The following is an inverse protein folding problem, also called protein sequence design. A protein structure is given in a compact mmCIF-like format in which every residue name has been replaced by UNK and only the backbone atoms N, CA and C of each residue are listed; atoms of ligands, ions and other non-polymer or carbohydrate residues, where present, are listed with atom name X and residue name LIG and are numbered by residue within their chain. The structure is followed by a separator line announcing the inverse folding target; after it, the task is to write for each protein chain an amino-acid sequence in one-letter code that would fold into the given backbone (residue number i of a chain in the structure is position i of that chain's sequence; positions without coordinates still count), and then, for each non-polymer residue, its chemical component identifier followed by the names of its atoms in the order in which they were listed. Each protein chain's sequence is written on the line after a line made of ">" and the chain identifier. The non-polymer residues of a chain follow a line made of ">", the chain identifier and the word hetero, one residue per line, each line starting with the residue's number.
data_IF_107156745361
#
_entry.id   IF_107156745361
#
_cell.length_a   1.000
_cell.length_b   1.000
_cell.length_c   1.000
_cell.angle_alpha   90.00
_cell.angle_beta   90.00
_cell.angle_gamma   90.00
#
_symmetry.space_group_name_H-M   'P 1'
#
loop_
_entity.id
_entity.type
_entity.pdbx_description
1 polymer ?
#
# COMPACT_ATOMS: atom_id res chain seq x y z
N UNK A 1 52.97 11.73 -36.95
CA UNK A 1 52.14 11.64 -35.68
C UNK A 1 51.15 11.21 -36.00
N UNK A 2 50.77 10.13 -35.61
CA UNK A 2 49.31 9.05 -35.70
C UNK A 2 48.11 9.71 -34.61
N UNK A 3 47.16 10.35 -35.08
CA UNK A 3 45.89 10.83 -34.38
C UNK A 3 45.22 9.32 -34.76
N UNK A 4 44.79 9.06 -33.15
CA UNK A 4 44.10 7.93 -32.92
C UNK A 4 42.50 8.21 -32.96
N UNK A 5 41.78 7.93 -33.53
CA UNK A 5 40.29 8.44 -33.61
C UNK A 5 39.84 7.37 -32.43
N UNK A 6 39.38 8.13 -31.68
CA UNK A 6 38.93 7.38 -30.18
C UNK A 6 37.32 7.09 -30.69
N UNK A 7 36.51 6.01 -30.96
CA UNK A 7 35.16 5.91 -31.19
C UNK A 7 34.40 5.80 -29.86
N UNK A 8 33.67 6.75 -29.39
CA UNK A 8 32.91 6.73 -28.70
C UNK A 8 31.51 5.84 -28.68
N UNK A 9 31.22 4.60 -27.80
CA UNK A 9 30.46 3.97 -28.24
C UNK A 9 29.10 4.42 -27.05
N UNK A 10 28.41 4.90 -28.00
CA UNK A 10 26.73 5.60 -26.98
C UNK A 10 26.32 4.55 -27.14
N UNK A 11 26.02 4.25 -25.57
CA UNK A 11 25.47 2.87 -25.38
C UNK A 11 23.72 3.49 -25.12
N UNK A 12 23.12 2.98 -26.01
CA UNK A 12 21.76 3.15 -26.50
C UNK A 12 20.75 2.78 -24.95
N UNK A 13 20.05 4.01 -23.82
CA UNK A 13 19.58 2.90 -23.00
C UNK A 13 18.42 3.58 -23.13
N UNK A 14 17.71 2.09 -23.33
CA UNK A 14 16.59 1.53 -24.39
C UNK A 14 15.55 2.06 -22.77
N UNK A 15 14.59 2.60 -22.90
CA UNK A 15 13.50 2.99 -22.12
C UNK A 15 12.58 2.21 -22.16
N UNK A 16 12.81 0.73 -21.51
CA UNK A 16 11.54 0.53 -21.26
C UNK A 16 10.00 0.99 -20.91
N UNK A 17 9.12 1.11 -21.59
CA UNK A 17 7.75 1.36 -20.99
C UNK A 17 7.13 0.63 -20.64
N UNK A 18 6.99 0.42 -19.29
CA UNK A 18 5.92 -0.99 -18.71
C UNK A 18 4.80 -0.21 -18.73
N UNK A 19 4.02 -1.27 -19.26
CA UNK A 19 2.43 -0.95 -19.22
C UNK A 19 1.44 -0.69 -18.08
N UNK A 20 0.46 -0.23 -18.59
CA UNK A 20 -0.50 -0.01 -17.18
C UNK A 20 -1.04 -0.94 -16.44
N UNK A 21 -1.38 -1.38 -15.43
CA UNK A 21 -2.08 -2.85 -14.68
C UNK A 21 -3.21 -1.88 -13.61
N UNK A 22 -4.15 -1.43 -14.61
CA UNK A 22 -5.00 -0.30 -13.55
C UNK A 22 -5.94 -1.25 -12.71
N UNK A 23 -6.43 -2.83 -12.88
CA UNK A 23 -6.90 -3.51 -12.27
C UNK A 23 -7.02 -5.08 -12.02
N UNK A 24 -7.34 -6.27 -11.47
CA UNK A 24 -6.91 -7.42 -11.40
C UNK A 24 -6.61 -8.09 -12.32
N UNK A 25 -6.24 -8.84 -13.19
CA UNK A 25 -5.99 -9.50 -14.10
C UNK A 25 -4.88 -8.38 -15.25
N UNK A 26 -4.18 -7.21 -14.91
CA UNK A 26 -4.20 -6.40 -16.35
C UNK A 26 -4.77 -5.85 -16.93
N UNK A 27 -4.14 -5.32 -17.89
CA UNK A 27 -4.68 -4.15 -18.99
C UNK A 27 -6.25 -4.89 -19.83
N UNK A 28 -5.91 -6.67 -20.35
CA UNK A 28 -6.56 -7.13 -21.34
C UNK A 28 -7.41 -8.09 -19.91
N UNK A 29 -7.39 -8.56 -19.07
CA UNK A 29 -8.28 -9.18 -17.88
C UNK A 29 -7.66 -10.57 -18.29
N UNK A 30 -6.23 -11.19 -18.63
CA UNK A 30 -6.25 -12.20 -19.16
C UNK A 30 -4.50 -12.75 -18.20
N UNK A 31 -4.71 -11.75 -17.58
CA UNK A 31 -3.02 -12.02 -16.65
C UNK A 31 -1.75 -12.23 -17.54
N UNK A 32 -2.16 -11.51 -18.73
CA UNK A 32 -0.48 -11.63 -19.35
C UNK A 32 0.24 -10.07 -19.56
N UNK A 33 1.42 -9.97 -19.45
CA UNK A 33 2.32 -8.91 -19.93
C UNK A 33 2.70 -8.69 -21.05
N UNK A 34 2.77 -7.70 -22.06
CA UNK A 34 2.97 -7.79 -23.29
C UNK A 34 4.44 -7.32 -23.08
N UNK A 35 5.11 -7.08 -21.87
CA UNK A 35 6.37 -6.33 -21.92
C UNK A 35 7.81 -7.26 -22.36
N UNK A 36 8.59 -6.77 -23.25
CA UNK A 36 9.62 -7.84 -23.59
C UNK A 36 10.54 -6.88 -22.88
N UNK A 37 11.90 -8.11 -23.80
CA UNK A 37 13.24 -7.22 -22.77
C UNK A 37 13.48 -7.50 -21.17
N UNK A 38 12.52 -8.20 -20.72
CA UNK A 38 12.94 -8.57 -19.58
C UNK A 38 14.14 -8.95 -19.04
N UNK A 39 14.72 -9.08 -17.51
CA UNK A 39 15.72 -9.51 -17.34
C UNK A 39 15.38 -11.20 -17.02
N UNK A 40 16.35 -12.18 -17.99
CA UNK A 40 16.42 -13.60 -18.09
C UNK A 40 16.60 -14.25 -16.78
N UNK A 41 17.48 -13.33 -16.05
CA UNK A 41 18.05 -13.68 -15.03
C UNK A 41 18.56 -12.83 -14.06
N UNK A 42 17.84 -12.75 -12.67
CA UNK A 42 18.58 -11.28 -11.57
C UNK A 42 20.02 -11.29 -11.75
N UNK A 43 20.43 -10.10 -11.57
CA UNK A 43 22.13 -10.25 -11.03
C UNK A 43 22.11 -10.71 -9.86
N UNK A 44 23.38 -10.91 -9.89
CA UNK A 44 23.94 -11.48 -8.32
C UNK A 44 23.29 -10.72 -7.31
N UNK A 45 23.54 -9.61 -7.00
CA UNK A 45 22.83 -8.75 -5.91
C UNK A 45 21.85 -8.06 -6.09
N UNK A 46 20.46 -8.70 -7.16
CA UNK A 46 19.13 -9.03 -6.92
C UNK A 46 18.98 -7.29 -8.19
N UNK A 47 18.11 -6.90 -8.66
CA UNK A 47 17.56 -5.93 -9.41
C UNK A 47 17.90 -4.55 -8.49
N UNK A 48 18.10 -3.63 -9.27
CA UNK A 48 18.69 -2.25 -8.78
C UNK A 48 17.11 -2.16 -7.95
N UNK A 49 16.69 -1.86 -6.55
CA UNK A 49 15.85 -1.47 -5.94
C UNK A 49 15.67 0.20 -6.17
N UNK A 50 14.55 0.18 -6.59
CA UNK A 50 14.07 1.75 -7.04
C UNK A 50 13.02 2.62 -6.31
N UNK A 51 12.49 2.12 -5.01
CA UNK A 51 12.25 2.64 -3.81
C UNK A 51 11.44 1.93 -3.52
N UNK A 52 11.53 1.59 -1.59
CA UNK A 52 10.94 0.84 -0.96
C UNK A 52 10.14 1.67 -0.04
N UNK A 53 8.58 1.21 0.60
CA UNK A 53 7.51 1.84 1.26
C UNK A 53 7.24 1.10 2.31
N UNK A 54 7.43 1.42 3.25
CA UNK A 54 6.59 0.43 5.12
C UNK A 54 5.36 1.06 4.69
N UNK A 55 4.36 0.16 4.55
CA UNK A 55 3.04 0.20 4.48
C UNK A 55 1.98 -0.57 5.66
N UNK A 56 0.64 -0.55 5.97
CA UNK A 56 0.02 -0.99 7.22
C UNK A 56 0.05 -2.78 6.40
N UNK A 57 -1.32 -3.21 7.14
CA UNK A 57 -1.63 -4.49 6.73
C UNK A 57 -2.74 -4.63 5.74
N UNK A 58 -2.72 -5.75 5.04
CA UNK A 58 -3.61 -6.23 4.25
C UNK A 58 -2.89 -7.16 3.07
N UNK A 59 -3.71 -7.37 2.18
CA UNK A 59 -3.23 -8.58 0.96
C UNK A 59 -3.33 -7.92 -0.30
N UNK A 60 -4.26 -6.70 -0.29
CA UNK A 60 -4.28 -6.00 -1.79
C UNK A 60 -3.12 -5.94 -2.63
N UNK A 61 -3.16 -6.50 -3.65
CA UNK A 61 -2.27 -5.88 -4.70
C UNK A 61 -2.32 -4.37 -5.13
N UNK A 62 -1.52 -4.10 -5.59
CA UNK A 62 -1.42 -2.55 -6.61
C UNK A 62 -1.67 -2.36 -7.52
N UNK A 63 -2.30 -1.58 -7.96
CA UNK A 63 -2.88 -0.82 -9.41
C UNK A 63 -1.43 0.49 -9.79
N UNK A 64 -1.41 -0.18 -11.35
CA UNK A 64 -0.68 1.13 -11.58
C UNK A 64 -1.21 1.69 -13.07
N UNK A 65 -1.12 3.04 -12.92
CA UNK A 65 -1.66 3.58 -14.21
C UNK A 65 -1.41 5.19 -14.54
N UNK A 66 -0.92 5.73 -15.52
CA UNK A 66 -0.36 7.00 -15.98
C UNK A 66 0.25 7.86 -14.43
N UNK A 67 1.66 6.44 -15.01
CA UNK A 67 2.77 6.96 -13.57
C UNK A 67 2.42 6.65 -12.43
N UNK A 68 1.05 6.49 -11.72
CA UNK A 68 1.23 6.28 -10.40
C UNK A 68 0.60 5.01 -10.25
N UNK A 69 1.34 4.48 -8.65
CA UNK A 69 1.39 3.28 -8.34
C UNK A 69 0.12 3.44 -6.80
N UNK A 70 -1.08 2.56 -7.04
CA UNK A 70 -2.63 2.92 -5.76
C UNK A 70 -2.23 1.61 -5.20
N UNK A 71 -1.67 2.01 -3.89
CA UNK A 71 -1.76 0.76 -2.48
C UNK A 71 -3.26 0.61 -1.87
N UNK A 72 -3.57 -0.17 -1.45
CA UNK A 72 -4.90 -0.06 -0.62
C UNK A 72 -4.32 -1.04 0.50
N UNK A 73 -4.27 -0.85 1.98
CA UNK A 73 -3.45 -1.01 2.92
C UNK A 73 -4.52 -0.43 4.04
N UNK A 74 -4.13 -1.50 5.92
CA UNK A 74 -4.51 -0.59 6.64
C UNK A 74 -3.44 -0.38 7.71
N UNK A 75 -3.76 1.14 8.29
CA UNK A 75 -2.95 1.18 9.72
C UNK A 75 -3.30 0.69 10.54
N UNK A 76 -2.91 -0.38 11.49
CA UNK A 76 -3.36 -1.33 12.44
C UNK A 76 -3.13 -1.13 13.87
N UNK A 77 -4.16 -0.83 15.19
CA UNK A 77 -3.30 -0.93 15.87
C UNK A 77 -2.34 -1.98 16.69
N UNK A 78 -2.04 -2.76 16.08
CA UNK A 78 -2.03 -4.10 15.64
C UNK A 78 -0.36 -3.90 14.30
N UNK A 79 0.79 -3.52 15.08
CA UNK A 79 1.93 -3.23 13.81
C UNK A 79 2.79 -4.26 14.02
N UNK A 80 2.93 -5.25 12.89
CA UNK A 80 3.92 -5.85 12.88
C UNK A 80 5.16 -5.95 12.74
N UNK A 81 6.26 -6.05 13.34
CA UNK A 81 7.53 -5.74 13.54
C UNK A 81 8.22 -6.82 12.62
N UNK A 82 9.25 -5.78 11.59
CA UNK A 82 9.98 -6.71 10.89
C UNK A 82 10.80 -7.08 10.93
N UNK A 83 11.80 -7.79 10.35
CA UNK A 83 13.35 -8.53 11.52
C UNK A 83 14.50 -7.70 11.23
N UNK A 84 14.42 -6.42 10.31
CA UNK A 84 15.14 -5.43 10.46
C UNK A 84 14.86 -4.31 10.90
N UNK A 85 13.32 -4.05 11.46
CA UNK A 85 12.84 -3.32 12.10
C UNK A 85 13.76 -2.47 13.19
N UNK A 86 14.39 -0.99 13.53
CA UNK A 86 15.24 -0.44 14.44
C UNK A 86 13.87 0.03 15.19
N UNK A 87 14.19 0.83 16.39
CA UNK A 87 13.19 1.51 17.05
C UNK A 87 12.77 3.14 16.08
N UNK A 88 13.97 3.55 15.78
CA UNK A 88 14.03 4.48 14.71
C UNK A 88 13.38 4.41 13.58
N UNK A 89 13.08 3.30 13.15
CA UNK A 89 12.19 2.73 11.97
C UNK A 89 10.88 2.74 12.43
N UNK A 90 10.43 2.20 13.06
CA UNK A 90 9.12 2.07 13.95
C UNK A 90 8.48 3.21 14.50
N UNK A 91 9.75 4.04 15.35
CA UNK A 91 8.86 5.35 15.76
C UNK A 91 8.65 6.85 14.47
N UNK A 92 9.64 6.68 13.09
CA UNK A 92 9.15 7.29 12.58
C UNK A 92 8.22 6.79 11.32
N UNK A 93 7.94 5.86 11.22
CA UNK A 93 6.37 4.99 10.43
C UNK A 93 5.16 5.75 11.79
N UNK A 94 5.46 5.32 12.59
CA UNK A 94 4.18 5.67 13.71
C UNK A 94 4.00 7.19 14.12
N UNK A 95 4.27 7.94 14.24
CA UNK A 95 4.89 9.38 13.85
C UNK A 95 3.86 10.06 12.62
N UNK A 96 4.72 9.40 11.61
CA UNK A 96 4.21 9.39 9.96
C UNK A 96 3.12 9.12 10.32
N UNK A 97 2.03 8.23 10.29
CA UNK A 97 0.63 8.03 9.90
C UNK A 97 -0.08 9.41 11.46
N UNK A 98 0.58 9.17 12.60
CA UNK A 98 -0.23 10.09 13.34
C UNK A 98 -0.33 11.95 12.66
N UNK A 99 0.77 11.35 12.03
CA UNK A 99 0.79 13.08 11.76
C UNK A 99 -0.72 13.12 9.87
N UNK A 100 -0.31 12.01 9.96
CA UNK A 100 -1.48 11.99 8.74
C UNK A 100 -2.48 12.02 9.15
N UNK A 101 -3.02 11.44 9.84
CA UNK A 101 -4.31 11.69 10.76
C UNK A 101 -4.68 12.77 11.71
N UNK A 102 -3.89 13.73 11.23
CA UNK A 102 -4.15 14.99 12.14
C UNK A 102 -3.93 15.10 13.78
N UNK A 103 -3.27 13.79 14.74
CA UNK A 103 -2.71 13.41 15.61
C UNK A 103 -1.46 14.51 16.16
N UNK A 104 -1.68 15.50 17.07
CA UNK A 104 -1.25 16.21 18.07
C UNK A 104 -0.02 15.92 18.60
N UNK A 105 -0.21 14.78 18.62
CA UNK A 105 1.27 13.96 19.79
C UNK A 105 2.34 12.78 19.07
N UNK A 106 2.87 12.49 19.45
CA UNK A 106 3.92 12.11 19.26
C UNK A 106 4.45 10.80 20.06
N UNK A 107 4.70 9.34 19.47
CA UNK A 107 5.31 8.32 19.98
C UNK A 107 6.96 8.77 20.20
N UNK A 108 7.00 8.04 21.67
CA UNK A 108 8.73 7.95 21.92
C UNK A 108 9.46 6.83 22.45
N UNK A 109 10.76 6.30 21.59
CA UNK A 109 11.09 5.08 22.01
C UNK A 109 10.73 4.59 24.11
N UNK A 110 10.35 5.31 24.90
CA UNK A 110 9.99 5.43 25.93
C UNK A 110 8.54 4.69 25.77
N UNK A 111 7.61 5.25 25.19
CA UNK A 111 6.29 4.76 25.25
C UNK A 111 6.13 3.42 24.28
N UNK A 112 6.73 3.05 23.55
CA UNK A 112 7.50 1.53 23.01
C UNK A 112 7.74 0.85 23.75
N UNK A 113 8.40 0.96 24.02
CA UNK A 113 9.09 0.14 25.11
C UNK A 113 8.30 -0.61 26.12
N UNK A 114 7.26 0.45 26.64
CA UNK A 114 6.14 0.10 27.79
C UNK A 114 5.30 -0.71 26.73
N UNK A 115 5.55 -0.19 25.73
CA UNK A 115 4.19 -0.82 24.91
C UNK A 115 4.52 -2.80 24.65
N UNK A 116 5.30 -2.86 24.26
CA UNK A 116 6.20 -4.06 23.82
C UNK A 116 6.75 -4.91 25.44
N UNK A 117 6.57 -4.16 26.60
CA UNK A 117 6.91 -5.17 27.48
C UNK A 117 5.67 -5.62 28.25
N UNK A 118 4.15 -4.74 27.88
CA UNK A 118 3.24 -5.71 27.86
C UNK A 118 2.07 -6.61 26.82
N UNK A 119 3.39 -6.82 25.97
CA UNK A 119 2.57 -7.30 24.56
C UNK A 119 3.15 -8.96 23.99
N UNK A 120 1.79 -9.51 24.60
CA UNK A 120 2.32 -11.05 24.75
C UNK A 120 1.85 -12.00 23.11
N UNK A 121 1.38 -10.84 22.03
CA UNK A 121 1.32 -11.57 20.62
C UNK A 121 3.02 -10.81 20.01
N UNK A 122 3.96 -12.11 20.03
CA UNK A 122 5.63 -12.05 19.51
C UNK A 122 5.33 -11.62 17.95
N UNK A 123 6.29 -10.77 17.99
CA UNK A 123 6.28 -10.33 16.27
C UNK A 123 5.50 -8.99 15.80
N UNK A 124 5.14 -8.83 17.00
CA UNK A 124 3.63 -7.30 16.95
C UNK A 124 4.39 -6.67 17.70
N UNK A 125 3.72 -4.88 17.89
CA UNK A 125 3.59 -4.03 18.66
C UNK A 125 2.17 -3.86 18.33
N UNK A 126 1.77 -4.08 19.73
CA UNK A 126 0.21 -3.38 20.20
C UNK A 126 0.38 -1.78 20.65
N UNK A 127 -0.04 -0.87 19.85
CA UNK A 127 -0.04 0.18 19.81
C UNK A 127 -0.21 0.72 21.55
N UNK A 128 0.49 1.73 21.77
CA UNK A 128 0.25 2.64 23.36
C UNK A 128 -0.85 3.22 23.27
N UNK A 129 -1.75 2.82 23.95
CA UNK A 129 -3.26 2.85 24.67
C UNK A 129 -3.86 4.25 24.11
N UNK A 130 -2.86 5.49 24.41
CA UNK A 130 -2.89 6.89 24.13
C UNK A 130 -3.51 7.18 23.12
N UNK A 131 -2.52 6.33 22.37
CA UNK A 131 -2.88 6.69 20.19
C UNK A 131 -3.58 5.51 19.78
N UNK A 132 -4.11 4.24 20.14
CA UNK A 132 -4.79 3.30 19.58
C UNK A 132 -5.98 4.14 18.55
N UNK A 133 -6.69 5.12 18.92
CA UNK A 133 -8.14 5.87 18.71
C UNK A 133 -7.99 6.57 17.17
N UNK A 134 -6.25 6.67 16.65
CA UNK A 134 -6.11 6.97 15.41
C UNK A 134 -5.58 6.22 14.16
N UNK A 135 -5.41 4.97 15.02
CA UNK A 135 -5.42 3.19 14.18
C UNK A 135 -6.81 3.10 13.22
N UNK A 136 -6.60 1.91 12.93
CA UNK A 136 -7.56 1.06 12.20
C UNK A 136 -8.66 1.93 11.17
N UNK A 137 -7.75 2.12 9.87
CA UNK A 137 -8.02 2.99 9.15
C UNK A 137 -7.46 2.30 7.89
N UNK A 138 -8.67 1.93 7.19
CA UNK A 138 -8.18 1.46 6.14
C UNK A 138 -7.70 2.66 4.77
N UNK A 139 -6.84 2.39 4.15
CA UNK A 139 -5.68 3.56 3.39
C UNK A 139 -5.27 3.67 2.11
N UNK A 140 -5.85 4.43 1.08
CA UNK A 140 -5.45 4.39 -0.07
C UNK A 140 -4.60 5.04 -0.45
N UNK A 141 -3.40 5.16 -0.55
CA UNK A 141 -1.90 5.81 -0.93
C UNK A 141 -2.30 5.58 -2.64
N UNK A 142 -1.79 7.23 -2.95
CA UNK A 142 -1.43 7.11 -4.25
C UNK A 142 0.03 7.80 -4.67
N UNK A 143 0.98 6.87 -5.11
CA UNK A 143 2.49 6.96 -4.96
C UNK A 143 3.10 7.33 -6.45
N UNK A 144 4.19 8.34 -7.21
CA UNK A 144 4.57 8.30 -8.41
C UNK A 144 5.26 6.72 -8.57
N UNK A 145 4.99 6.57 -9.68
CA UNK A 145 5.77 5.13 -9.80
C UNK A 145 6.97 4.65 -10.00
N UNK A 146 8.24 6.16 -10.10
CA UNK A 146 8.88 6.35 -10.38
C UNK A 146 10.14 6.29 -9.44
N UNK A 147 9.71 7.19 -8.04
CA UNK A 147 9.96 7.44 -7.26
C UNK A 147 9.75 7.29 -5.43
N UNK A 148 8.51 6.62 -5.71
CA UNK A 148 7.61 6.31 -4.42
C UNK A 148 7.07 7.24 -3.72
N UNK A 149 7.06 8.56 -4.01
CA UNK A 149 6.43 9.74 -3.40
C UNK A 149 4.71 9.64 -3.16
N UNK A 150 4.55 10.12 -2.09
CA UNK A 150 3.42 10.44 -2.01
C UNK A 150 2.44 11.40 -2.95
N UNK A 151 1.42 11.21 -3.57
CA UNK A 151 0.89 12.38 -4.34
C UNK A 151 -0.36 12.39 -3.14
N UNK A 152 -0.91 11.42 -3.07
CA UNK A 152 -2.07 11.75 -2.27
C UNK A 152 -2.54 10.52 -1.69
N UNK A 153 -2.97 10.55 -0.56
CA UNK A 153 -3.67 9.29 0.91
C UNK A 153 -5.14 10.01 1.10
N UNK A 154 -6.02 9.03 0.77
CA UNK A 154 -6.98 9.00 1.40
C UNK A 154 -7.54 8.04 2.31
N UNK A 155 -7.84 8.33 3.97
CA UNK A 155 -8.00 7.41 5.01
C UNK A 155 -9.14 7.13 5.42
N UNK A 156 -9.50 6.21 6.14
CA UNK A 156 -11.30 6.28 6.73
C UNK A 156 -11.11 4.91 7.97
N UNK A 157 -11.78 5.48 8.99
CA UNK A 157 -11.76 4.30 9.69
C UNK A 157 -12.58 3.16 9.77
N UNK A 158 -12.01 2.01 9.81
CA UNK A 158 -12.82 0.41 10.02
C UNK A 158 -13.35 -0.29 11.21
N UNK A 159 -13.50 -1.21 11.36
CA UNK A 159 -13.97 -2.03 12.38
C UNK A 159 -13.71 -3.62 12.30
N UNK A 160 -13.17 -3.72 10.86
CA UNK A 160 -13.25 -5.03 10.61
C UNK A 160 -12.15 -5.82 11.34
N UNK A 161 -12.38 -7.04 11.80
CA UNK A 161 -11.91 -8.29 12.73
C UNK A 161 -11.55 -9.55 12.14
N UNK A 162 -10.58 -10.16 11.82
CA UNK A 162 -10.92 -11.53 11.40
C UNK A 162 -10.78 -12.59 12.37
N UNK A 163 -12.17 -13.28 12.23
CA UNK A 163 -12.60 -14.04 13.14
C UNK A 163 -11.02 -15.43 13.68
N UNK A 164 -10.24 -15.16 12.89
CA UNK A 164 -9.15 -16.14 13.00
C UNK A 164 -8.10 -15.65 13.28
N UNK A 165 -7.86 -14.00 13.39
CA UNK A 165 -6.42 -13.49 13.83
C UNK A 165 -5.75 -12.93 12.54
N UNK A 166 -6.23 -13.37 11.33
CA UNK A 166 -5.09 -13.78 10.52
C UNK A 166 -4.64 -12.16 9.83
N UNK A 167 -5.15 -11.14 9.88
CA UNK A 167 -5.15 -10.02 8.77
C UNK A 167 -6.66 -9.53 8.76
N UNK A 168 -6.41 -8.13 9.31
CA UNK A 168 -7.99 -7.38 9.51
C UNK A 168 -7.65 -6.29 8.27
N UNK A 169 -6.78 -5.80 7.22
CA UNK A 169 -6.56 -5.15 6.13
C UNK A 169 -7.28 -5.41 4.61
N UNK A 170 -7.34 -4.68 4.04
CA UNK A 170 -8.52 -5.27 2.37
C UNK A 170 -7.64 -5.82 1.57
N UNK A 171 -8.46 -6.63 1.10
CA UNK A 171 -7.88 -7.67 -0.03
C UNK A 171 -8.04 -7.67 -1.36
N UNK A 172 -9.28 -6.13 -2.01
CA UNK A 172 -9.51 -6.41 -3.25
C UNK A 172 -8.55 -5.48 -3.53
N UNK A 173 -8.15 -5.51 -5.15
CA UNK A 173 -7.10 -4.71 -5.68
C UNK A 173 -7.63 -3.47 -6.18
N UNK A 174 -7.11 -2.36 -6.49
CA UNK A 174 -7.55 -1.13 -6.70
C UNK A 174 -8.13 -0.90 -8.06
N UNK A 175 -9.00 -0.81 -8.35
CA UNK A 175 -9.83 -0.41 -10.02
C UNK A 175 -9.56 1.10 -10.52
N UNK A 176 -8.62 1.26 -11.44
CA UNK A 176 -8.37 2.38 -11.85
C UNK A 176 -8.64 2.66 -13.24
N UNK A 177 -10.13 3.60 -13.30
CA UNK A 177 -10.10 4.29 -14.40
C UNK A 177 -9.27 5.54 -15.03
N UNK A 178 -9.16 6.39 -16.29
CA UNK A 178 -8.65 7.33 -16.50
C UNK A 178 -8.75 8.19 -15.03
N UNK A 179 -10.32 8.74 -14.86
CA UNK A 179 -9.78 9.65 -13.76
C UNK A 179 -10.98 9.25 -12.80
N UNK A 180 -11.30 7.89 -12.19
CA UNK A 180 -11.35 7.13 -10.79
C UNK A 180 -10.38 6.47 -10.31
N UNK A 181 -10.62 5.98 -8.71
CA UNK A 181 -9.60 5.21 -7.76
C UNK A 181 -11.14 4.14 -7.35
N UNK A 182 -11.22 3.08 -7.64
CA UNK A 182 -12.55 2.47 -6.92
C UNK A 182 -11.85 1.47 -5.72
N UNK A 183 -12.42 1.41 -4.41
CA UNK A 183 -12.06 0.41 -3.79
C UNK A 183 -12.71 -0.46 -3.00
N UNK A 184 -12.55 -1.59 -2.87
CA UNK A 184 -13.89 -2.56 -1.61
C UNK A 184 -13.06 -2.90 -0.82
N UNK A 185 -13.26 -2.27 0.29
CA UNK A 185 -12.84 -2.30 2.00
C UNK A 185 -13.14 -3.74 2.26
N UNK A 186 -12.41 -4.37 3.38
CA UNK A 186 -12.36 -5.41 4.45
C UNK A 186 -13.74 -5.74 5.15
N UNK A 187 -14.60 -4.63 5.38
CA UNK A 187 -15.74 -4.21 5.90
C UNK A 187 -16.77 -4.22 5.33
N UNK A 188 -16.46 -4.50 3.30
CA UNK A 188 -17.56 -3.82 2.77
C UNK A 188 -18.15 -2.53 2.42
N UNK A 189 -16.56 -1.79 2.31
CA UNK A 189 -16.57 -0.23 2.27
C UNK A 189 -16.49 0.19 0.32
N UNK A 190 -17.61 0.63 -0.12
CA UNK A 190 -17.27 0.38 -1.31
C UNK A 190 -16.82 2.01 -1.59
N UNK A 191 -16.26 2.15 -2.04
CA UNK A 191 -15.08 3.91 -2.06
C UNK A 191 -15.05 4.19 -3.43
N UNK A 192 -14.95 5.19 -3.76
CA UNK A 192 -14.47 6.05 -5.24
C UNK A 192 -14.27 7.27 -4.97
N UNK A 193 -12.65 7.09 -5.32
CA UNK A 193 -12.17 8.56 -5.52
C UNK A 193 -11.79 8.69 -6.45
N UNK A 194 -11.55 10.48 -6.69
CA UNK A 194 -10.97 10.79 -8.10
C UNK A 194 -9.57 10.56 -7.76
N UNK A 195 -9.29 10.09 -9.00
CA UNK A 195 -7.88 9.37 -8.93
C UNK A 195 -6.71 10.43 -9.19
N UNK A 196 -7.23 11.61 -9.76
CA UNK A 196 -6.13 12.82 -9.94
C UNK A 196 -5.55 13.90 -8.05
N UNK A 197 -6.61 13.34 -7.07
CA UNK A 197 -6.96 13.87 -6.09
C UNK A 197 -6.59 13.44 -5.18
N UNK A 198 -7.59 12.44 -4.84
CA UNK A 198 -7.75 11.14 -3.62
C UNK A 198 -9.14 11.54 -3.42
N UNK A 199 -9.83 12.70 -3.50
CA UNK A 199 -11.06 12.85 -2.65
C UNK A 199 -11.92 12.21 -3.47
N UNK A 200 -13.29 12.03 -2.09
CA UNK A 200 -14.57 10.84 -1.99
C UNK A 200 -15.33 11.83 -3.13
N UNK A 201 -15.72 10.84 -4.08
CA UNK A 201 -16.72 10.92 -5.19
C UNK A 201 -18.04 10.27 -4.70
N UNK A 202 -18.22 8.97 -4.23
CA UNK A 202 -18.99 8.29 -3.37
C UNK A 202 -18.57 7.28 -2.52
N UNK A 203 -19.26 6.90 -1.89
CA UNK A 203 -18.98 6.07 -1.15
C UNK A 203 -20.36 5.03 -0.58
N UNK A 204 -20.42 3.87 -0.52
CA UNK A 204 -21.09 2.90 -0.36
C UNK A 204 -20.32 2.00 1.22
N UNK A 205 -21.44 1.57 1.90
CA UNK A 205 -21.71 0.43 2.90
C UNK A 205 -22.52 -0.64 2.67
N UNK A 206 -21.80 -1.63 2.02
CA UNK A 206 -22.56 -2.64 1.70
C UNK A 206 -23.13 -3.03 2.78
N UNK A 207 -22.72 -3.59 3.64
CA UNK A 207 -23.71 -4.24 4.97
C UNK A 207 -24.56 -3.11 5.39
N UNK A 208 -24.52 -1.88 5.09
CA UNK A 208 -26.07 -1.20 5.24
C UNK A 208 -26.65 -1.07 4.05
N UNK A 209 -26.68 -1.32 3.20
CA UNK A 209 -27.63 -1.19 1.60
C UNK A 209 -28.16 -2.29 1.28
N UNK A 210 -27.58 -3.52 2.68
CA UNK A 210 -27.79 -4.80 1.80
C UNK A 210 -28.33 -5.96 3.24
N UNK A 211 -28.92 -7.25 3.19
CA UNK A 211 -28.39 -8.32 4.11
C UNK A 211 -27.79 -9.30 3.62
N UNK A 212 -26.48 -9.01 4.32
CA UNK A 212 -25.52 -9.54 3.80
C UNK A 212 -25.08 -10.73 5.04
N UNK A 213 -24.68 -12.13 4.65
CA UNK A 213 -23.91 -13.00 5.61
C UNK A 213 -22.51 -12.69 5.81
N UNK A 214 -22.33 -12.79 6.83
CA UNK A 214 -20.88 -12.55 7.59
C UNK A 214 -20.14 -13.12 7.32
N UNK A 215 -18.89 -12.66 6.27
CA UNK A 215 -18.23 -13.42 5.53
C UNK A 215 -16.86 -14.06 6.71
N UNK A 216 -16.04 -14.88 6.30
CA UNK A 216 -15.34 -15.50 7.50
C UNK A 216 -13.48 -14.41 7.13
N UNK A 217 -13.42 -14.19 5.84
CA UNK A 217 -11.96 -13.25 5.73
C UNK A 217 -12.45 -12.02 4.94
N UNK A 218 -14.03 -11.29 5.35
CA UNK A 218 -13.99 -10.03 5.19
C UNK A 218 -14.09 -10.15 3.18
N UNK A 219 -14.43 -9.28 2.83
CA UNK A 219 -14.55 -8.98 1.67
C UNK A 219 -13.41 -8.60 0.44
N UNK A 220 -12.81 -9.76 -0.11
CA UNK A 220 -12.11 -9.62 -1.34
C UNK A 220 -12.31 -9.99 -2.41
N UNK A 221 -13.58 -9.63 -2.91
CA UNK A 221 -14.14 -9.67 -4.60
C UNK A 221 -13.52 -8.24 -4.76
N UNK A 222 -12.01 -8.21 -5.89
CA UNK A 222 -12.46 -7.02 -6.99
C UNK A 222 -13.74 -7.41 -7.38
N UNK A 223 -13.95 -4.99 -7.48
CA UNK A 223 -15.26 -4.80 -8.42
C UNK A 223 -14.74 -5.05 -10.15
N UNK A 224 -15.22 -5.36 -10.64
CA UNK A 224 -14.78 -4.99 -12.39
C UNK A 224 -15.06 -3.87 -12.86
#
# INVERSE_FOLDING_TARGET
>A
MNKLAALFCLTLISTALADDWPYFLGPTGDNVSKEVGLLDAFPKNGPREVFAKRIGTGYAPVSVRDGKVVLFHRASKLLKIAPDDTFAKVIAYINGELAAFGAKGRVTEASIRAAQANNNRRGYLVMPAAIQKFFDQEIVDCLDAKTGKLIWRHAYPTAYEDPYGYNNGPRCVPVLTKDRCITYGAEGVLLCLDLKTGKPIWRRDIEKDFKIVKNFFGVGSTPV
#
